data_IF_191174302068
#
_entry.id   IF_191174302068
#
_cell.length_a   1.000
_cell.length_b   1.000
_cell.length_c   1.000
_cell.angle_alpha   90.00
_cell.angle_beta   90.00
_cell.angle_gamma   90.00
#
_symmetry.space_group_name_H-M   'P 1'
#
loop_
_entity.id
_entity.type
_entity.pdbx_description
1 polymer ?
#
# COMPACT_ATOMS: atom_id res chain seq x y z
N UNK A 1 -18.15 -28.63 19.65
CA UNK A 1 -17.05 -27.58 19.03
C UNK A 1 -15.53 -27.90 19.63
N UNK A 2 -14.67 -28.02 18.63
CA UNK A 2 -13.15 -28.28 18.91
C UNK A 2 -12.69 -27.18 19.52
N UNK A 3 -11.68 -26.96 20.46
CA UNK A 3 -11.05 -25.83 21.39
C UNK A 3 -10.31 -25.21 20.14
N UNK A 4 -10.53 -23.92 20.04
CA UNK A 4 -9.32 -23.48 19.08
C UNK A 4 -7.85 -23.11 19.54
N UNK A 5 -7.32 -23.79 20.70
CA UNK A 5 -6.76 -23.35 21.61
C UNK A 5 -5.11 -23.85 21.64
N UNK A 6 -5.39 -25.13 20.30
CA UNK A 6 -4.30 -26.14 20.38
C UNK A 6 -3.35 -25.86 19.11
N UNK A 7 -3.10 -24.95 18.18
CA UNK A 7 -2.58 -25.09 17.79
C UNK A 7 -2.08 -23.51 17.48
N UNK A 8 -0.57 -23.46 17.93
CA UNK A 8 0.36 -22.19 18.15
C UNK A 8 -0.39 -21.96 16.77
N UNK A 9 -0.30 -20.35 16.71
CA UNK A 9 -0.74 -19.38 15.09
C UNK A 9 0.73 -19.37 14.65
N UNK A 10 0.68 -20.10 13.24
CA UNK A 10 1.71 -19.92 12.29
C UNK A 10 1.55 -18.77 11.31
N UNK A 11 2.72 -17.91 11.77
CA UNK A 11 2.58 -16.53 10.72
C UNK A 11 3.08 -16.47 9.40
N UNK A 12 2.13 -17.08 8.54
CA UNK A 12 2.50 -17.04 6.96
C UNK A 12 3.78 -16.19 6.18
N UNK A 13 4.35 -16.91 5.63
CA UNK A 13 5.23 -16.65 5.25
C UNK A 13 5.20 -16.12 3.95
N UNK A 14 6.00 -14.77 3.56
CA UNK A 14 5.59 -13.87 2.80
C UNK A 14 7.19 -13.68 1.74
N UNK A 15 7.58 -13.77 0.60
CA UNK A 15 8.63 -12.93 -0.16
C UNK A 15 8.12 -11.99 -1.43
N UNK A 16 8.52 -11.08 -1.24
CA UNK A 16 8.42 -9.85 -2.01
C UNK A 16 9.55 -9.46 -2.61
N UNK A 17 9.79 -9.38 -4.23
CA UNK A 17 10.11 -8.47 -4.83
C UNK A 17 9.97 -7.13 -5.49
N UNK A 18 10.56 -6.13 -5.63
CA UNK A 18 9.99 -5.12 -5.83
C UNK A 18 11.55 -4.31 -6.78
N UNK A 19 11.04 -3.22 -7.53
CA UNK A 19 11.87 -2.42 -8.71
C UNK A 19 11.28 -1.19 -8.29
N UNK A 20 11.89 -0.40 -8.17
CA UNK A 20 11.35 1.27 -8.37
C UNK A 20 12.39 2.10 -8.98
N UNK A 21 12.00 3.00 -9.36
CA UNK A 21 12.00 3.74 -10.57
C UNK A 21 11.76 5.06 -10.39
N UNK A 22 13.02 6.46 -10.04
CA UNK A 22 12.40 7.73 -9.54
C UNK A 22 13.43 8.33 -10.94
N UNK A 23 12.42 9.20 -11.75
CA UNK A 23 12.54 9.91 -12.46
C UNK A 23 12.15 11.38 -12.39
N UNK A 24 13.31 12.19 -11.69
CA UNK A 24 13.12 12.88 -10.20
C UNK A 24 12.09 13.45 -9.90
N UNK A 25 10.90 14.14 -10.36
CA UNK A 25 9.80 14.52 -9.19
C UNK A 25 8.68 13.40 -9.18
N UNK A 26 8.67 12.38 -9.82
CA UNK A 26 8.20 11.33 -9.87
C UNK A 26 8.96 9.75 -9.52
N UNK A 27 8.07 8.65 -9.09
CA UNK A 27 8.79 7.25 -9.06
C UNK A 27 7.43 6.29 -9.07
N UNK A 28 7.73 5.79 -9.87
CA UNK A 28 6.93 4.66 -10.50
C UNK A 28 7.37 2.93 -9.81
N UNK A 29 6.74 2.03 -9.20
CA UNK A 29 7.30 1.23 -8.55
C UNK A 29 6.01 0.02 -8.97
N UNK A 30 7.12 -1.08 -8.96
CA UNK A 30 6.57 -2.45 -9.51
C UNK A 30 7.17 -3.51 -8.32
N UNK A 31 6.00 -4.14 -7.70
CA UNK A 31 6.54 -5.44 -6.77
C UNK A 31 5.48 -6.83 -7.42
N UNK A 32 5.82 -7.76 -6.91
CA UNK A 32 5.96 -9.16 -6.94
C UNK A 32 5.73 -9.48 -5.48
N UNK A 33 4.44 -10.55 -5.15
CA UNK A 33 4.61 -11.34 -3.74
C UNK A 33 4.03 -12.37 -4.05
N UNK A 34 4.81 -12.79 -3.32
CA UNK A 34 4.45 -14.24 -3.28
C UNK A 34 4.15 -14.64 -1.64
N UNK A 35 2.88 -15.19 -1.36
CA UNK A 35 2.28 -15.95 0.35
C UNK A 35 1.89 -16.96 0.24
N UNK A 36 2.31 -17.12 1.22
CA UNK A 36 1.68 -18.52 1.57
C UNK A 36 0.18 -18.97 1.70
N UNK A 37 -0.42 -17.58 2.50
CA UNK A 37 -2.13 -18.37 2.47
C UNK A 37 -2.85 -17.78 0.78
N UNK A 38 -2.49 -16.92 -0.13
CA UNK A 38 -2.76 -16.93 -1.29
C UNK A 38 -1.66 -17.72 -2.47
N UNK A 39 -2.36 -18.48 -3.16
CA UNK A 39 -2.03 -19.65 -3.90
C UNK A 39 -1.59 -19.05 -5.05
N UNK A 40 -1.83 -17.68 -5.84
CA UNK A 40 -1.49 -16.87 -7.01
C UNK A 40 -0.82 -15.68 -6.02
N UNK A 41 0.24 -15.35 -7.23
CA UNK A 41 1.46 -14.20 -6.94
C UNK A 41 0.55 -13.05 -6.85
N UNK A 42 0.64 -11.64 -6.09
CA UNK A 42 0.17 -10.69 -5.92
C UNK A 42 1.47 -9.78 -6.79
N UNK A 43 0.53 -9.32 -7.52
CA UNK A 43 1.38 -8.18 -8.71
C UNK A 43 0.84 -6.77 -8.12
N UNK A 44 1.79 -6.02 -7.60
CA UNK A 44 1.91 -3.83 -7.25
C UNK A 44 1.99 -3.73 -8.10
N UNK A 45 1.24 -2.33 -9.03
CA UNK A 45 1.94 -1.39 -9.38
C UNK A 45 1.19 0.03 -9.53
N UNK A 46 2.57 0.89 -8.91
CA UNK A 46 2.09 2.39 -8.24
C UNK A 46 3.24 3.20 -9.00
N UNK A 47 2.58 4.19 -8.40
CA UNK A 47 3.14 5.41 -8.91
C UNK A 47 3.36 6.44 -7.16
N UNK A 48 3.94 7.79 -7.12
CA UNK A 48 4.18 8.69 -6.42
C UNK A 48 4.95 9.88 -6.99
N UNK A 49 4.02 11.25 -6.53
CA UNK A 49 4.83 12.33 -7.45
C UNK A 49 4.39 13.49 -6.27
N UNK A 50 5.74 14.03 -6.64
CA UNK A 50 5.36 15.65 -6.00
C UNK A 50 5.77 17.22 -6.51
N UNK A 51 5.06 17.56 -6.43
CA UNK A 51 4.44 18.76 -7.15
C UNK A 51 4.49 19.84 -6.43
N UNK A 52 5.23 20.90 -5.91
CA UNK A 52 5.42 21.90 -5.26
C UNK A 52 5.27 21.43 -3.80
N UNK A 53 4.52 22.13 -3.59
CA UNK A 53 3.57 21.58 -2.11
C UNK A 53 2.73 20.37 -2.04
N UNK A 54 2.48 20.03 -3.18
CA UNK A 54 1.43 18.85 -3.53
C UNK A 54 2.00 17.27 -3.46
N UNK A 55 1.69 16.29 -3.07
CA UNK A 55 2.29 15.15 -3.20
C UNK A 55 0.55 14.16 -3.59
N UNK A 56 0.89 13.24 -4.15
CA UNK A 56 0.24 12.33 -4.71
C UNK A 56 0.25 10.95 -5.08
N UNK A 57 0.02 10.07 -4.94
CA UNK A 57 0.42 8.77 -5.42
C UNK A 57 -1.02 7.98 -5.58
N UNK A 58 -0.90 6.50 -6.12
CA UNK A 58 -1.43 6.04 -6.42
C UNK A 58 -1.09 4.06 -6.65
N UNK A 59 -1.76 3.25 -6.03
CA UNK A 59 -1.32 2.36 -6.73
C UNK A 59 -2.28 0.83 -6.93
N UNK A 60 -1.79 0.21 -7.77
CA UNK A 60 -3.13 -1.13 -8.09
C UNK A 60 -2.44 -2.80 -7.58
N UNK A 61 -2.84 -2.79 -6.73
CA UNK A 61 -3.22 -4.57 -6.10
C UNK A 61 -3.55 -5.37 -6.87
N UNK A 62 -2.73 -6.53 -7.61
CA UNK A 62 -3.96 -7.66 -8.28
C UNK A 62 -3.14 -8.66 -8.42
N UNK A 63 -4.65 -9.98 -8.13
CA UNK A 63 -4.37 -10.96 -7.99
C UNK A 63 -5.78 -11.84 -8.85
N UNK A 64 -6.15 -12.73 -8.78
CA UNK A 64 -6.67 -13.83 -9.44
C UNK A 64 -7.74 -13.84 -8.92
N UNK A 65 -7.82 -13.54 -7.00
CA UNK A 65 -9.03 -13.34 -5.89
C UNK A 65 -9.02 -11.83 -5.60
N UNK A 66 -7.63 -11.14 -5.59
CA UNK A 66 -7.71 -10.17 -4.88
C UNK A 66 -7.28 -9.05 -5.76
N UNK A 67 -8.48 -8.04 -5.86
CA UNK A 67 -7.89 -6.49 -6.87
C UNK A 67 -8.19 -5.68 -5.51
N UNK A 68 -7.55 -4.53 -5.52
CA UNK A 68 -7.24 -3.59 -4.98
C UNK A 68 -6.86 -2.32 -5.20
N UNK A 69 -7.30 -1.02 -5.25
CA UNK A 69 -6.88 0.44 -5.70
C UNK A 69 -6.82 1.01 -4.78
N UNK A 70 -5.38 1.50 -4.19
CA UNK A 70 -5.33 3.16 -2.97
C UNK A 70 -5.21 3.71 -3.87
N UNK A 71 -4.83 5.41 -3.40
CA UNK A 71 -4.84 6.52 -3.98
C UNK A 71 -4.55 7.01 -2.58
N UNK A 72 -4.01 8.50 -2.70
CA UNK A 72 -3.59 9.30 -1.78
C UNK A 72 -3.35 10.79 -2.28
N UNK A 73 -3.56 12.08 -1.52
CA UNK A 73 -2.93 13.29 -2.17
C UNK A 73 -2.81 14.05 -0.79
N UNK A 74 -1.52 14.64 -0.60
CA UNK A 74 -1.43 15.55 0.37
C UNK A 74 -0.82 16.44 -0.13
N UNK A 75 -0.44 17.62 0.76
CA UNK A 75 0.03 18.97 1.00
C UNK A 75 1.17 19.24 2.09
N UNK A 76 2.10 19.62 1.84
CA UNK A 76 3.55 19.95 2.46
C UNK A 76 3.99 21.05 2.60
N UNK A 77 4.10 21.92 3.65
CA UNK A 77 4.73 22.84 3.95
C UNK A 77 5.32 23.19 5.16
N UNK A 78 7.16 23.29 4.67
CA UNK A 78 7.84 23.39 5.60
C UNK A 78 8.09 21.92 6.38
N UNK A 79 8.29 22.25 7.34
CA UNK A 79 7.94 20.82 7.86
C UNK A 79 6.61 20.18 8.72
N UNK A 80 6.24 20.60 7.99
CA UNK A 80 4.80 20.31 7.86
C UNK A 80 3.95 19.53 6.99
N UNK A 81 3.40 18.23 7.25
CA UNK A 81 2.73 17.45 5.69
C UNK A 81 1.50 16.79 6.17
N UNK A 82 0.30 17.29 5.99
CA UNK A 82 -1.16 16.24 5.49
C UNK A 82 -1.65 15.60 4.64
N UNK A 83 -2.04 14.40 4.62
CA UNK A 83 -2.08 13.38 3.43
C UNK A 83 -3.26 12.60 3.94
N UNK A 84 -3.69 12.48 2.88
CA UNK A 84 -5.24 11.46 2.87
C UNK A 84 -5.55 10.23 1.97
N UNK A 85 -5.26 9.29 2.49
CA UNK A 85 -5.05 8.29 1.66
C UNK A 85 -6.76 7.46 1.63
N UNK A 86 -7.06 6.58 0.56
CA UNK A 86 -8.09 5.82 0.25
C UNK A 86 -7.38 4.60 -0.06
N UNK A 87 -8.13 3.12 0.28
CA UNK A 87 -7.98 2.29 -0.41
C UNK A 87 -9.39 1.34 -0.78
N UNK A 88 -9.66 1.36 -1.80
CA UNK A 88 -10.97 0.34 -2.23
C UNK A 88 -10.30 -0.93 -2.70
N UNK A 89 -11.04 -2.35 -2.35
CA UNK A 89 -11.01 -3.56 -3.03
C UNK A 89 -12.26 -4.44 -2.66
N UNK A 90 -12.19 -5.55 -3.59
CA UNK A 90 -13.01 -6.53 -4.01
C UNK A 90 -13.40 -7.75 -2.82
N UNK A 91 -12.26 -7.32 -1.57
CA UNK A 91 -12.55 -8.32 -0.39
C UNK A 91 -13.80 -7.53 0.60
N UNK A 92 -14.58 -6.87 0.63
CA UNK A 92 -15.90 -6.38 1.15
C UNK A 92 -15.26 -5.85 2.72
N UNK A 93 -14.36 -5.64 2.57
CA UNK A 93 -14.19 -4.74 3.61
C UNK A 93 -14.17 -3.31 3.98
N UNK A 94 -15.05 -2.76 2.74
CA UNK A 94 -15.45 -1.20 2.82
C UNK A 94 -14.27 -0.55 2.28
N UNK A 95 -13.86 0.78 2.17
CA UNK A 95 -13.56 1.54 1.88
C UNK A 95 -12.35 2.66 2.91
N UNK A 96 -11.20 2.09 3.14
CA UNK A 96 -10.16 2.15 3.97
C UNK A 96 -9.96 3.59 4.21
N UNK A 97 -9.77 4.73 4.72
CA UNK A 97 -9.56 6.05 4.81
C UNK A 97 -8.59 6.19 5.97
N UNK A 98 -7.94 6.96 5.33
CA UNK A 98 -6.25 7.65 6.80
C UNK A 98 -6.03 9.29 6.21
N UNK A 99 -6.31 9.69 7.04
CA UNK A 99 -5.34 10.64 7.44
C UNK A 99 -4.20 11.07 7.81
N UNK A 100 -3.15 11.46 7.81
CA UNK A 100 -1.74 11.17 8.35
C UNK A 100 -1.67 12.82 8.57
N UNK A 101 -0.61 13.17 9.52
CA UNK A 101 -0.28 14.36 9.87
C UNK A 101 1.19 14.36 9.93
N UNK A 102 2.27 14.69 9.34
CA UNK A 102 3.52 14.57 9.74
C UNK A 102 4.33 16.10 10.17
N UNK A 103 5.28 16.09 11.21
CA UNK A 103 5.73 16.92 12.13
C UNK A 103 7.74 16.31 11.42
N UNK A 104 8.18 16.93 10.74
CA UNK A 104 9.80 17.12 10.97
C UNK A 104 10.20 17.49 11.41
N UNK A 105 11.00 16.96 12.27
CA UNK A 105 12.10 17.46 13.31
C UNK A 105 13.38 17.97 12.78
N UNK A 106 14.00 19.03 12.80
CA UNK A 106 15.61 19.64 12.93
C UNK A 106 16.79 18.97 13.44
#
# INVERSE_FOLDING_TARGET
>A
MKPLIDKSPELPQRVIGSLDYHPGKYSLFLALESNQLVNDPIVYSGFNGHYKNLIFGGTVMSNKDVKSLSGGIGVSFGIYSLTYGFQWGNQHLGMPQIIDISIRLP
#
